data_IF_885858866198
#
_entry.id   IF_885858866198
#
_cell.length_a   1.000
_cell.length_b   1.000
_cell.length_c   1.000
_cell.angle_alpha   90.00
_cell.angle_beta   90.00
_cell.angle_gamma   90.00
#
_symmetry.space_group_name_H-M   'P 1'
#
loop_
_entity.id
_entity.type
_entity.pdbx_description
1 polymer ?
#
# COMPACT_ATOMS: atom_id res chain seq x y z
N UNK A 1 41.14 -21.78 32.25
CA UNK A 1 42.07 -21.50 31.17
C UNK A 1 41.94 -22.31 30.55
N UNK A 2 41.96 -21.63 28.80
CA UNK A 2 41.73 -22.38 27.81
C UNK A 2 43.21 -22.87 27.10
N UNK A 3 43.15 -23.48 26.70
CA UNK A 3 44.59 -24.81 26.24
C UNK A 3 44.19 -25.30 24.75
N UNK A 4 44.97 -25.25 23.83
CA UNK A 4 45.06 -25.67 22.79
C UNK A 4 45.55 -26.82 22.65
N UNK A 5 45.15 -27.93 21.93
CA UNK A 5 45.99 -29.24 21.93
C UNK A 5 45.52 -29.80 20.52
N UNK A 6 47.19 -30.07 20.01
CA UNK A 6 47.35 -30.42 18.93
C UNK A 6 47.28 -32.08 18.88
N UNK A 7 46.79 -32.54 17.73
CA UNK A 7 46.83 -33.86 17.44
C UNK A 7 46.93 -34.47 16.74
N UNK A 8 47.37 -35.72 16.13
CA UNK A 8 46.40 -36.12 14.29
C UNK A 8 45.66 -35.46 13.54
N UNK A 9 44.86 -35.61 14.64
CA UNK A 9 43.25 -35.15 14.04
C UNK A 9 42.80 -33.44 13.84
N UNK A 10 44.04 -32.90 14.18
CA UNK A 10 43.75 -31.02 14.49
C UNK A 10 44.26 -30.21 15.63
N UNK A 11 43.72 -29.31 15.90
CA UNK A 11 43.61 -28.19 16.54
C UNK A 11 42.51 -28.18 17.51
N UNK A 12 42.38 -28.75 18.73
CA UNK A 12 40.90 -28.62 19.17
C UNK A 12 41.13 -27.92 20.76
N UNK A 13 40.32 -26.65 21.25
CA UNK A 13 40.31 -25.92 22.31
C UNK A 13 39.64 -26.36 23.64
N UNK A 14 40.69 -27.01 24.83
CA UNK A 14 39.92 -27.53 25.94
C UNK A 14 39.93 -26.75 26.92
N UNK A 15 38.79 -26.18 28.22
CA UNK A 15 38.64 -25.13 29.04
C UNK A 15 38.95 -26.01 30.29
N UNK A 16 39.76 -25.57 31.09
CA UNK A 16 40.12 -26.36 32.58
C UNK A 16 40.27 -25.26 33.31
N UNK A 17 39.45 -25.55 34.61
CA UNK A 17 39.63 -23.94 36.31
C UNK A 17 41.31 -23.69 35.81
N UNK A 18 41.60 -22.51 36.23
CA UNK A 18 42.79 -21.59 36.38
C UNK A 18 43.67 -22.19 37.37
N UNK A 19 43.42 -23.23 38.47
CA UNK A 19 44.50 -23.57 39.51
C UNK A 19 44.33 -25.60 39.01
N UNK A 20 43.68 -25.94 37.52
CA UNK A 20 44.03 -26.71 37.34
C UNK A 20 45.05 -27.95 37.17
N UNK A 21 45.09 -29.09 38.21
CA UNK A 21 46.31 -30.32 37.62
C UNK A 21 46.02 -30.98 36.48
N UNK A 22 47.10 -31.77 36.39
CA UNK A 22 47.15 -32.84 34.84
C UNK A 22 46.13 -33.62 35.18
N UNK A 23 45.74 -33.89 36.45
CA UNK A 23 44.81 -35.34 36.05
C UNK A 23 43.31 -33.77 35.79
N UNK A 24 43.14 -33.27 36.28
CA UNK A 24 42.02 -32.22 35.99
C UNK A 24 41.86 -32.25 34.24
N UNK A 25 43.08 -32.05 33.78
CA UNK A 25 42.80 -31.77 32.25
C UNK A 25 42.79 -32.77 31.26
N UNK A 26 43.45 -33.89 31.72
CA UNK A 26 43.14 -35.73 31.22
C UNK A 26 41.47 -36.05 31.54
N UNK A 27 41.03 -35.57 32.50
CA UNK A 27 39.47 -35.29 32.64
C UNK A 27 38.73 -34.71 31.62
N UNK A 28 38.63 -33.65 31.37
CA UNK A 28 38.22 -32.79 30.14
C UNK A 28 39.00 -33.03 29.17
N UNK A 29 39.70 -33.09 28.95
CA UNK A 29 39.96 -34.13 27.49
C UNK A 29 39.40 -35.46 27.11
N UNK A 30 39.31 -36.25 28.47
CA UNK A 30 38.09 -37.58 28.16
C UNK A 30 36.95 -37.05 27.84
N UNK A 31 36.31 -35.85 28.80
CA UNK A 31 34.93 -35.58 28.55
C UNK A 31 34.63 -35.09 27.00
N UNK A 32 35.65 -33.79 26.87
CA UNK A 32 35.44 -33.41 25.66
C UNK A 32 35.39 -33.97 24.45
N UNK A 33 36.66 -34.73 24.16
CA UNK A 33 36.82 -35.50 23.02
C UNK A 33 36.83 -37.05 23.13
N UNK A 34 35.57 -37.89 24.15
CA UNK A 34 35.53 -39.20 23.99
C UNK A 34 36.52 -39.86 24.07
N UNK A 35 37.93 -39.11 24.61
CA UNK A 35 38.35 -40.64 24.41
C UNK A 35 38.92 -40.76 25.86
N UNK A 36 39.14 -42.33 25.96
CA UNK A 36 39.13 -42.45 27.59
C UNK A 36 40.92 -42.14 27.87
N UNK A 37 40.70 -42.13 29.39
CA UNK A 37 41.52 -41.34 30.24
C UNK A 37 43.33 -41.74 29.98
N UNK A 38 43.24 -43.48 29.95
CA UNK A 38 44.35 -44.11 29.74
C UNK A 38 44.70 -44.16 28.16
N UNK A 39 44.15 -44.16 27.50
CA UNK A 39 44.55 -43.97 26.07
C UNK A 39 45.33 -42.99 25.15
N UNK A 40 45.56 -42.02 25.75
CA UNK A 40 46.34 -40.81 25.52
C UNK A 40 47.47 -40.11 26.15
N UNK A 41 48.60 -39.27 25.76
CA UNK A 41 49.41 -39.38 26.27
C UNK A 41 49.69 -37.52 26.27
N UNK A 42 50.00 -36.79 27.04
CA UNK A 42 50.77 -35.05 26.68
C UNK A 42 51.72 -34.81 26.90
N UNK A 43 52.01 -33.93 26.22
CA UNK A 43 53.58 -33.27 26.62
C UNK A 43 53.57 -31.63 26.36
N UNK A 44 54.32 -31.01 26.47
CA UNK A 44 54.48 -29.86 25.60
C UNK A 44 55.81 -29.58 24.68
N UNK A 45 56.05 -30.87 24.22
CA UNK A 45 57.25 -30.68 23.62
C UNK A 45 55.98 -31.47 22.20
N UNK A 46 56.34 -30.11 20.96
CA UNK A 46 55.84 -30.64 19.53
C UNK A 46 56.57 -32.15 18.66
N UNK A 47 57.71 -32.68 19.50
CA UNK A 47 57.93 -33.85 19.33
C UNK A 47 57.41 -35.38 19.51
N UNK A 48 56.54 -35.11 20.25
CA UNK A 48 55.33 -35.87 21.08
C UNK A 48 54.91 -36.85 19.42
N UNK A 49 54.08 -35.82 18.78
CA UNK A 49 53.06 -36.10 17.50
C UNK A 49 54.09 -36.79 16.34
N UNK A 50 55.40 -37.12 16.14
CA UNK A 50 56.58 -37.50 15.38
C UNK A 50 57.03 -38.89 15.96
N UNK A 51 57.22 -38.74 17.19
CA UNK A 51 57.82 -39.98 18.04
C UNK A 51 57.41 -41.25 17.77
N UNK A 52 58.46 -41.94 17.99
CA UNK A 52 58.60 -43.60 17.23
C UNK A 52 58.48 -44.24 18.27
N UNK A 53 58.14 -45.26 18.85
CA UNK A 53 58.06 -46.37 19.47
C UNK A 53 58.96 -46.79 20.60
N UNK A 54 59.45 -45.95 21.06
CA UNK A 54 61.08 -46.42 22.40
C UNK A 54 61.83 -45.04 22.30
N UNK A 55 61.42 -43.71 21.88
CA UNK A 55 61.68 -42.29 22.28
C UNK A 55 61.26 -42.15 23.56
N UNK A 56 62.08 -41.33 24.72
CA UNK A 56 61.75 -40.62 25.55
C UNK A 56 61.36 -38.93 25.12
N UNK A 57 60.10 -39.03 25.07
CA UNK A 57 59.50 -37.90 24.85
C UNK A 57 59.37 -37.50 26.61
N UNK A 58 59.43 -36.04 27.48
CA UNK A 58 58.87 -36.04 28.50
C UNK A 58 57.19 -35.68 28.41
N UNK A 59 56.54 -37.04 29.07
CA UNK A 59 55.05 -36.21 29.31
C UNK A 59 55.07 -36.05 30.31
N UNK A 60 53.67 -35.28 30.22
CA UNK A 60 53.01 -34.92 31.66
C UNK A 60 52.18 -35.98 32.58
N UNK A 61 52.87 -36.64 33.34
CA UNK A 61 53.02 -38.40 33.96
C UNK A 61 52.46 -37.94 35.93
N UNK A 62 53.25 -36.63 35.92
CA UNK A 62 52.66 -36.10 37.33
C UNK A 62 51.03 -35.33 37.75
N UNK A 63 50.62 -36.43 37.91
CA UNK A 63 49.04 -36.01 37.91
C UNK A 63 48.49 -35.07 39.20
N UNK A 64 48.98 -34.98 40.25
CA UNK A 64 49.19 -33.83 41.43
C UNK A 64 49.72 -32.87 41.15
N UNK A 65 50.35 -32.22 39.83
CA UNK A 65 50.90 -30.90 39.95
C UNK A 65 49.77 -30.16 39.06
N UNK A 66 50.09 -28.78 39.42
CA UNK A 66 49.01 -27.84 38.91
C UNK A 66 49.78 -27.43 37.42
N UNK A 67 49.26 -26.85 36.56
CA UNK A 67 49.56 -27.25 35.69
C UNK A 67 50.11 -25.76 35.24
N UNK A 68 49.93 -24.77 36.30
CA UNK A 68 50.66 -23.32 36.48
C UNK A 68 51.89 -23.51 36.86
N UNK A 69 52.04 -24.94 37.86
CA UNK A 69 53.99 -25.29 38.44
C UNK A 69 54.21 -25.92 37.13
N UNK A 70 53.86 -26.62 36.22
CA UNK A 70 54.69 -26.58 35.23
C UNK A 70 55.33 -25.90 34.22
N UNK A 71 54.43 -24.51 34.39
CA UNK A 71 54.97 -23.49 33.57
C UNK A 71 53.83 -23.33 32.29
N UNK A 72 52.40 -23.95 32.25
CA UNK A 72 51.74 -23.17 31.27
C UNK A 72 50.23 -22.74 31.58
N UNK A 73 50.18 -22.15 30.89
CA UNK A 73 49.54 -20.54 31.13
C UNK A 73 48.48 -20.58 29.95
N UNK A 74 47.12 -19.97 30.19
CA UNK A 74 46.40 -19.76 29.19
C UNK A 74 46.86 -19.66 28.11
N UNK A 75 46.16 -20.21 26.93
CA UNK A 75 46.16 -20.50 25.22
C UNK A 75 47.45 -21.01 25.01
N UNK A 76 48.53 -21.57 25.57
CA UNK A 76 49.49 -22.59 25.37
C UNK A 76 49.21 -23.49 24.46
N UNK A 77 49.72 -24.21 23.76
CA UNK A 77 49.63 -25.12 22.80
C UNK A 77 50.42 -26.78 23.33
N UNK A 78 49.66 -27.34 23.89
CA UNK A 78 49.90 -29.08 24.06
C UNK A 78 50.03 -30.21 23.13
N UNK A 79 50.66 -30.38 22.80
CA UNK A 79 50.56 -31.78 22.14
C UNK A 79 50.09 -33.25 22.91
N UNK A 80 49.22 -34.29 21.44
CA UNK A 80 48.71 -35.08 22.42
C UNK A 80 48.56 -36.30 21.54
N UNK A 81 49.05 -37.27 21.76
CA UNK A 81 49.12 -38.43 21.17
C UNK A 81 48.23 -39.36 21.56
N UNK A 82 47.42 -40.36 20.82
CA UNK A 82 46.17 -41.32 21.49
C UNK A 82 45.93 -42.41 20.12
N UNK A 83 45.65 -43.60 20.29
CA UNK A 83 45.83 -44.61 19.05
C UNK A 83 44.37 -45.14 18.69
N UNK A 84 43.65 -44.49 19.23
CA UNK A 84 42.41 -44.82 18.72
C UNK A 84 41.56 -43.92 17.55
N UNK A 85 41.70 -44.80 16.67
CA UNK A 85 40.72 -43.83 15.33
C UNK A 85 39.06 -43.09 16.16
N UNK A 86 39.51 -41.81 15.96
CA UNK A 86 38.29 -41.28 15.76
C UNK A 86 37.12 -40.58 14.99
N UNK A 87 35.79 -40.81 15.27
CA UNK A 87 35.01 -40.00 13.54
C UNK A 87 35.06 -38.60 14.39
N UNK A 88 35.71 -37.39 13.90
CA UNK A 88 35.39 -36.24 13.89
C UNK A 88 34.29 -35.71 13.11
N UNK A 89 33.33 -34.61 13.57
CA UNK A 89 32.31 -33.84 12.37
C UNK A 89 33.19 -33.62 11.64
N UNK A 90 33.27 -33.39 10.50
CA UNK A 90 33.98 -32.30 9.65
C UNK A 90 33.30 -30.85 9.62
N UNK A 91 34.06 -29.90 8.73
CA UNK A 91 33.58 -28.40 9.39
C UNK A 91 32.06 -28.28 9.48
N UNK A 92 31.40 -27.29 10.04
CA UNK A 92 30.39 -26.92 9.44
C UNK A 92 30.37 -26.09 8.17
N UNK A 93 29.35 -26.72 7.71
CA UNK A 93 29.34 -26.45 5.70
C UNK A 93 28.32 -24.66 6.21
N UNK A 94 29.30 -24.37 5.25
CA UNK A 94 28.43 -22.50 5.39
C UNK A 94 27.40 -23.15 4.42
N UNK A 95 26.64 -21.75 4.96
CA UNK A 95 24.97 -21.58 4.10
C UNK A 95 25.24 -21.20 2.74
N UNK A 96 26.50 -20.75 2.53
CA UNK A 96 27.15 -20.92 0.64
C UNK A 96 26.30 -22.56 0.06
N UNK A 97 26.58 -23.55 0.96
CA UNK A 97 27.09 -24.99 0.36
C UNK A 97 25.36 -25.21 -0.14
N UNK A 98 24.40 -25.19 0.42
CA UNK A 98 23.23 -25.98 0.14
C UNK A 98 22.39 -25.01 -0.92
N UNK A 99 23.23 -23.85 -1.69
CA UNK A 99 22.72 -23.80 -2.62
C UNK A 99 22.82 -24.50 -4.13
N UNK A 100 21.92 -24.75 -5.03
CA UNK A 100 22.29 -26.13 -5.97
C UNK A 100 23.22 -25.38 -7.04
N UNK A 101 24.21 -26.19 -7.33
CA UNK A 101 25.31 -26.11 -8.40
C UNK A 101 24.28 -25.12 -9.32
N UNK A 102 24.62 -23.70 -10.22
CA UNK A 102 23.89 -23.52 -11.48
C UNK A 102 22.60 -22.46 -11.10
N UNK A 103 22.67 -22.35 -9.54
CA UNK A 103 21.66 -21.23 -9.42
C UNK A 103 22.28 -19.83 -9.04
N UNK A 104 23.18 -19.52 -10.83
CA UNK A 104 23.57 -18.37 -10.89
C UNK A 104 22.22 -17.37 -11.11
N UNK A 105 22.46 -15.97 -10.77
CA UNK A 105 21.52 -15.27 -10.96
C UNK A 105 21.74 -14.69 -12.49
N UNK A 106 20.58 -15.29 -13.26
CA UNK A 106 21.04 -14.89 -14.89
C UNK A 106 20.90 -13.18 -14.85
N UNK A 107 21.39 -12.88 -15.57
CA UNK A 107 21.15 -11.05 -16.11
C UNK A 107 19.63 -11.25 -16.22
N UNK A 108 18.95 -11.73 -16.97
CA UNK A 108 17.22 -12.18 -17.14
C UNK A 108 17.04 -12.20 -15.74
N UNK A 109 17.07 -12.63 -14.50
CA UNK A 109 16.12 -12.52 -13.71
C UNK A 109 16.71 -11.61 -12.98
N UNK A 110 17.89 -10.69 -13.02
CA UNK A 110 18.42 -9.30 -12.20
C UNK A 110 17.55 -8.53 -12.87
N UNK A 111 17.31 -8.08 -14.28
CA UNK A 111 16.57 -7.57 -14.90
C UNK A 111 15.16 -7.85 -15.05
N UNK A 112 14.34 -9.16 -14.75
CA UNK A 112 13.05 -9.03 -14.15
C UNK A 112 13.17 -8.91 -12.73
N UNK A 113 13.82 -8.44 -11.66
CA UNK A 113 13.66 -8.19 -10.29
C UNK A 113 13.87 -6.34 -10.40
N UNK A 114 14.59 -5.86 -11.17
CA UNK A 114 14.65 -4.33 -11.27
C UNK A 114 13.01 -3.77 -11.71
N UNK A 115 13.22 -2.89 -10.95
CA UNK A 115 11.59 -2.09 -11.12
C UNK A 115 11.61 -0.90 -12.14
N UNK A 116 11.41 -1.24 -13.44
CA UNK A 116 11.69 0.07 -13.92
C UNK A 116 10.54 1.14 -14.13
N UNK A 117 10.18 2.45 -14.31
CA UNK A 117 8.98 3.16 -14.40
C UNK A 117 9.37 3.62 -15.84
N UNK A 118 7.90 3.62 -16.48
CA UNK A 118 7.81 3.83 -17.76
C UNK A 118 6.63 4.40 -17.95
N UNK A 119 6.56 5.61 -18.82
CA UNK A 119 5.27 6.61 -19.03
C UNK A 119 4.44 5.44 -19.96
N UNK A 120 3.47 5.43 -19.37
CA UNK A 120 2.09 4.77 -20.34
C UNK A 120 1.97 5.63 -21.54
N UNK A 121 1.28 5.32 -23.01
CA UNK A 121 1.19 5.86 -23.82
C UNK A 121 -0.53 5.92 -23.98
N UNK A 122 -1.32 4.76 -23.65
CA UNK A 122 -2.78 5.39 -23.63
C UNK A 122 -3.49 5.37 -22.23
N UNK A 123 -4.31 6.29 -22.10
CA UNK A 123 -5.15 6.18 -21.07
C UNK A 123 -6.05 4.76 -20.69
N UNK A 124 -6.75 4.04 -20.29
CA UNK A 124 -7.57 2.90 -20.26
C UNK A 124 -9.14 3.08 -20.96
N UNK A 125 -9.53 4.56 -20.73
CA UNK A 125 -11.15 5.11 -21.03
C UNK A 125 -10.27 6.12 -22.50
N UNK A 126 -11.37 6.14 -23.37
CA UNK A 126 -11.10 6.99 -24.69
C UNK A 126 -11.30 8.53 -24.46
N UNK A 127 -12.28 8.56 -23.11
CA UNK A 127 -12.81 10.20 -23.07
C UNK A 127 -13.75 9.76 -21.87
N UNK A 128 -13.93 11.07 -21.20
CA UNK A 128 -14.54 11.25 -19.64
C UNK A 128 -15.66 12.29 -20.14
N UNK A 129 -16.72 12.08 -20.50
CA UNK A 129 -18.65 13.25 -20.56
C UNK A 129 -18.73 13.09 -19.16
N UNK A 130 -18.79 14.09 -18.49
CA UNK A 130 -19.81 14.76 -17.75
C UNK A 130 -21.02 15.40 -17.92
N UNK A 131 -22.15 14.81 -17.20
CA UNK A 131 -23.25 15.82 -16.88
C UNK A 131 -23.04 17.27 -16.91
N UNK A 132 -23.45 17.73 -18.01
CA UNK A 132 -23.27 19.46 -17.64
C UNK A 132 -24.07 19.77 -16.29
N UNK A 133 -25.02 19.86 -15.83
CA UNK A 133 -25.75 20.68 -14.39
C UNK A 133 -24.97 20.17 -13.62
N UNK A 134 -24.61 18.61 -13.41
CA UNK A 134 -23.64 17.87 -12.48
C UNK A 134 -22.25 18.90 -12.18
N UNK A 135 -21.76 18.60 -12.99
CA UNK A 135 -19.94 19.12 -13.38
C UNK A 135 -20.42 20.71 -12.96
N UNK A 136 -21.72 21.73 -13.65
CA UNK A 136 -21.61 22.79 -13.07
C UNK A 136 -21.96 23.17 -11.93
N UNK A 137 -22.76 22.38 -10.83
CA UNK A 137 -23.36 22.76 -9.85
C UNK A 137 -21.95 22.46 -8.72
N UNK A 138 -21.43 20.95 -9.08
CA UNK A 138 -19.87 20.97 -8.24
C UNK A 138 -19.01 22.20 -8.61
N UNK A 139 -18.65 22.70 -9.87
CA UNK A 139 -17.56 23.91 -9.83
C UNK A 139 -18.05 25.10 -9.23
N UNK A 140 -19.31 25.41 -9.13
CA UNK A 140 -20.41 26.27 -8.44
C UNK A 140 -20.38 26.46 -7.31
N UNK A 141 -20.03 25.22 -6.56
CA UNK A 141 -20.11 25.34 -5.05
C UNK A 141 -19.07 25.28 -4.82
N UNK A 142 -17.36 24.70 -5.44
CA UNK A 142 -16.26 24.98 -4.72
C UNK A 142 -16.32 26.38 -5.34
N UNK A 143 -16.45 27.56 -6.56
CA UNK A 143 -15.70 28.47 -6.24
C UNK A 143 -16.80 29.38 -5.58
N UNK A 144 -18.26 29.70 -5.82
CA UNK A 144 -18.85 30.35 -4.89
C UNK A 144 -19.11 30.11 -3.78
N UNK A 145 -19.08 29.24 -3.29
CA UNK A 145 -19.51 28.95 -1.74
C UNK A 145 -18.63 29.14 -0.90
N UNK A 146 -17.03 27.98 -1.45
CA UNK A 146 -15.97 27.62 -0.19
C UNK A 146 -14.74 28.12 -1.15
N UNK A 147 -14.93 29.27 -2.32
CA UNK A 147 -13.72 30.21 -2.54
C UNK A 147 -12.98 29.61 -2.81
N UNK A 148 -12.63 27.95 -3.18
CA UNK A 148 -11.27 27.41 -3.00
C UNK A 148 -10.39 27.52 -1.77
N UNK A 149 -11.15 28.00 -0.66
CA UNK A 149 -10.35 28.38 0.79
C UNK A 149 -9.88 26.66 1.72
N UNK A 150 -11.15 25.59 0.98
CA UNK A 150 -11.39 24.44 1.85
C UNK A 150 -11.41 23.30 0.51
N UNK A 151 -10.54 22.48 0.49
CA UNK A 151 -10.96 20.83 -0.77
C UNK A 151 -12.35 20.47 -0.85
N UNK A 152 -12.84 20.03 -1.99
CA UNK A 152 -13.86 19.18 -1.83
C UNK A 152 -13.98 17.85 -2.51
N UNK A 153 -14.56 16.85 -2.42
CA UNK A 153 -14.22 15.89 -2.76
C UNK A 153 -15.64 14.76 -3.22
N UNK A 154 -16.10 14.32 -4.54
CA UNK A 154 -17.11 13.77 -4.93
C UNK A 154 -16.80 12.12 -5.43
N UNK A 155 -17.71 11.37 -5.37
CA UNK A 155 -17.71 10.24 -5.75
C UNK A 155 -18.44 10.20 -7.65
N UNK A 156 -17.64 9.70 -8.40
CA UNK A 156 -18.32 10.28 -9.85
C UNK A 156 -19.56 8.60 -10.18
N UNK A 157 -20.59 8.89 -10.38
CA UNK A 157 -21.34 7.48 -10.93
C UNK A 157 -21.99 7.58 -12.50
N UNK A 158 -22.15 6.70 -13.34
CA UNK A 158 -22.15 6.75 -14.43
C UNK A 158 -22.12 4.89 -15.26
N UNK A 159 -21.84 5.45 -16.47
CA UNK A 159 -21.97 3.88 -17.06
C UNK A 159 -20.19 4.20 -17.80
N UNK A 160 -19.43 2.90 -18.02
CA UNK A 160 -18.89 2.90 -19.06
C UNK A 160 -19.24 2.48 -20.31
N UNK A 161 -18.95 3.15 -21.28
CA UNK A 161 -19.67 2.87 -23.04
C UNK A 161 -18.23 1.86 -23.75
N UNK A 162 -18.75 1.76 -24.78
CA UNK A 162 -18.45 0.33 -25.66
C UNK A 162 -16.85 1.80 -25.83
N UNK A 163 -15.86 1.10 -26.04
CA UNK A 163 -14.26 1.88 -26.36
C UNK A 163 -13.80 2.11 -24.99
N UNK A 164 -14.91 2.30 -23.79
CA UNK A 164 -13.80 2.71 -22.97
C UNK A 164 -14.17 3.95 -22.43
N UNK A 165 -15.41 4.53 -22.84
CA UNK A 165 -16.00 5.74 -22.93
C UNK A 165 -16.26 5.99 -21.37
N UNK A 166 -16.29 6.92 -20.98
CA UNK A 166 -16.40 6.99 -19.48
C UNK A 166 -17.40 8.02 -19.41
N UNK A 167 -18.50 8.06 -19.24
CA UNK A 167 -20.11 9.06 -18.85
C UNK A 167 -20.38 9.25 -17.02
N UNK A 168 -20.15 10.76 -16.98
CA UNK A 168 -20.58 10.55 -15.56
C UNK A 168 -22.05 11.59 -15.42
N UNK A 169 -23.06 10.77 -15.04
CA UNK A 169 -24.23 11.40 -14.61
C UNK A 169 -24.51 11.76 -13.00
N UNK A 170 -24.11 11.71 -12.76
CA UNK A 170 -24.19 12.46 -11.20
C UNK A 170 -22.83 12.40 -10.68
N UNK A 171 -22.63 13.18 -9.13
CA UNK A 171 -21.34 13.55 -8.67
C UNK A 171 -22.01 13.52 -7.09
N UNK A 172 -21.61 11.79 -6.24
CA UNK A 172 -22.38 12.19 -4.92
C UNK A 172 -21.25 12.59 -4.10
N UNK A 173 -21.57 13.58 -2.72
CA UNK A 173 -20.32 14.23 -2.43
C UNK A 173 -20.53 13.57 -0.91
N UNK A 174 -19.61 12.73 -0.56
CA UNK A 174 -19.53 12.37 0.70
C UNK A 174 -19.60 12.98 1.88
N UNK A 175 -20.17 12.53 3.06
CA UNK A 175 -19.54 13.24 4.69
C UNK A 175 -18.11 13.54 4.44
N UNK A 176 -17.31 14.70 4.36
CA UNK A 176 -16.14 14.58 4.11
C UNK A 176 -15.34 15.95 5.13
N UNK A 177 -13.99 16.06 5.84
CA UNK A 177 -13.37 16.67 6.92
C UNK A 177 -12.13 17.15 5.97
N UNK A 178 -12.43 18.11 5.26
CA UNK A 178 -11.63 19.12 4.36
C UNK A 178 -10.62 20.72 5.51
N UNK A 179 -9.60 20.52 4.75
CA UNK A 179 -8.92 21.97 4.55
C UNK A 179 -8.52 22.32 3.23
N UNK A 180 -7.83 23.76 3.18
CA UNK A 180 -6.69 23.85 2.33
C UNK A 180 -5.84 23.06 1.54
N UNK A 181 -5.40 21.84 2.24
CA UNK A 181 -4.27 21.18 1.52
C UNK A 181 -4.72 19.91 2.49
N UNK A 182 -5.68 19.61 2.97
CA UNK A 182 -6.15 17.95 3.13
C UNK A 182 -7.72 17.80 2.58
N UNK A 183 -7.89 16.50 2.22
CA UNK A 183 -9.54 16.16 2.11
C UNK A 183 -9.38 14.93 2.12
N UNK A 184 -10.25 14.16 3.27
CA UNK A 184 -10.49 13.17 3.44
C UNK A 184 -12.18 13.15 3.36
N UNK A 185 -12.52 11.68 2.35
CA UNK A 185 -13.78 11.72 2.45
C UNK A 185 -14.30 10.37 3.09
N UNK A 186 -15.36 10.36 3.85
CA UNK A 186 -15.57 9.62 4.83
C UNK A 186 -16.42 8.24 3.80
N UNK A 187 -15.77 7.16 3.87
CA UNK A 187 -16.19 5.99 3.00
C UNK A 187 -17.43 4.96 3.51
N UNK A 188 -17.67 4.10 3.26
CA UNK A 188 -18.57 3.03 3.21
C UNK A 188 -19.72 3.31 4.84
N UNK A 189 -20.33 4.76 4.33
CA UNK A 189 -21.40 4.96 5.04
C UNK A 189 -22.86 4.43 4.68
N UNK A 190 -23.41 4.50 5.38
CA UNK A 190 -25.27 4.13 4.98
C UNK A 190 -25.28 5.07 3.46
N UNK A 191 -25.26 6.61 3.79
CA UNK A 191 -25.43 7.41 2.43
C UNK A 191 -24.82 6.72 1.66
N UNK A 192 -23.30 6.29 1.93
CA UNK A 192 -23.03 5.81 0.41
C UNK A 192 -23.44 4.74 -0.02
N UNK A 193 -23.97 3.52 0.53
CA UNK A 193 -24.48 2.28 0.02
C UNK A 193 -26.10 2.56 -0.29
N UNK A 194 -26.45 4.01 0.29
CA UNK A 194 -28.10 4.42 -0.20
C UNK A 194 -27.33 4.80 -1.83
N UNK A 195 -26.66 5.77 -2.27
CA UNK A 195 -25.83 6.24 -3.34
C UNK A 195 -26.04 5.19 -4.20
N UNK A 196 -25.25 4.13 -3.81
CA UNK A 196 -24.78 2.80 -4.42
C UNK A 196 -26.46 1.90 -5.21
N UNK A 197 -27.08 2.08 -4.26
CA UNK A 197 -28.19 1.06 -4.70
C UNK A 197 -28.76 1.91 -5.85
N UNK A 198 -28.96 3.65 -5.62
CA UNK A 198 -30.02 4.11 -6.40
C UNK A 198 -29.00 3.83 -7.83
N UNK A 199 -27.87 4.32 -7.92
CA UNK A 199 -26.53 4.11 -9.16
C UNK A 199 -26.94 2.91 -10.03
N UNK A 200 -27.07 1.48 -8.90
CA UNK A 200 -26.89 0.67 -10.15
C UNK A 200 -28.22 0.22 -10.14
N UNK A 201 -29.35 0.44 -9.65
CA UNK A 201 -30.90 0.39 -9.71
C UNK A 201 -31.18 1.15 -11.28
N UNK A 202 -30.22 2.74 -11.78
CA UNK A 202 -30.58 3.17 -12.78
C UNK A 202 -29.31 2.13 -13.97
N UNK A 203 -28.46 1.23 -13.76
CA UNK A 203 -27.77 0.53 -14.21
C UNK A 203 -25.98 1.53 -14.20
N UNK A 204 -25.90 2.31 -13.64
CA UNK A 204 -24.70 3.04 -13.37
C UNK A 204 -23.66 2.17 -12.39
N UNK A 205 -22.80 2.73 -12.45
CA UNK A 205 -21.56 2.13 -11.13
C UNK A 205 -20.51 3.38 -11.01
N UNK A 206 -19.68 3.44 -10.03
CA UNK A 206 -18.65 4.14 -9.19
C UNK A 206 -17.01 3.84 -10.75
N UNK A 207 -17.67 5.32 -10.94
CA UNK A 207 -16.90 5.32 -12.70
C UNK A 207 -15.30 6.02 -12.17
N UNK A 208 -15.23 6.70 -11.02
CA UNK A 208 -14.02 7.36 -10.86
C UNK A 208 -14.19 8.68 -9.86
N UNK A 209 -13.32 9.60 -9.43
CA UNK A 209 -13.71 10.97 -8.40
C UNK A 209 -12.96 12.00 -8.88
N UNK A 210 -13.77 12.96 -8.02
CA UNK A 210 -14.05 14.47 -8.45
C UNK A 210 -13.24 15.04 -7.02
N UNK A 211 -12.32 16.02 -7.21
CA UNK A 211 -11.71 16.86 -6.05
C UNK A 211 -11.65 18.31 -6.71
N UNK A 212 -11.40 19.14 -5.52
CA UNK A 212 -11.01 20.66 -5.72
C UNK A 212 -9.80 20.93 -5.14
N UNK A 213 -8.80 21.66 -6.21
CA UNK A 213 -7.40 22.02 -5.67
C UNK A 213 -7.61 23.66 -5.98
N UNK A 214 -6.82 24.44 -4.76
CA UNK A 214 -6.36 25.48 -4.58
C UNK A 214 -5.29 26.08 -4.99
N UNK A 215 -4.96 26.86 -5.75
CA UNK A 215 -4.09 27.60 -6.57
C UNK A 215 -2.54 26.93 -6.05
N UNK A 216 -2.56 26.69 -4.68
CA UNK A 216 -1.35 26.87 -3.98
C UNK A 216 -0.57 25.60 -4.82
N UNK A 217 -1.21 24.27 -4.80
CA UNK A 217 0.06 23.03 -4.81
C UNK A 217 -1.25 21.73 -5.48
N UNK A 218 -0.45 20.98 -6.15
CA UNK A 218 -0.46 19.79 -6.73
C UNK A 218 -1.02 18.65 -5.87
N UNK A 219 -2.08 18.25 -5.20
CA UNK A 219 -2.33 17.32 -4.12
C UNK A 219 -3.06 16.04 -5.26
N UNK A 220 -2.75 14.92 -4.90
CA UNK A 220 -3.78 13.67 -5.27
C UNK A 220 -4.37 12.80 -4.20
N UNK A 221 -5.11 12.12 -5.02
CA UNK A 221 -6.63 11.08 -3.84
C UNK A 221 -5.54 10.06 -3.91
N UNK A 222 -5.91 9.48 -2.24
CA UNK A 222 -4.96 8.62 -1.84
C UNK A 222 -5.86 7.34 -2.34
N UNK A 223 -7.15 7.34 -3.36
CA UNK A 223 -7.92 6.20 -3.46
C UNK A 223 -7.75 6.07 -5.36
N UNK A 224 -6.80 5.56 -5.78
CA UNK A 224 -6.36 4.96 -7.25
C UNK A 224 -6.94 3.63 -7.80
N UNK A 225 -7.76 3.68 -8.74
CA UNK A 225 -8.07 2.69 -9.58
C UNK A 225 -7.81 2.50 -10.78
N UNK A 226 -7.56 1.08 -11.57
CA UNK A 226 -7.35 0.69 -12.37
C UNK A 226 -8.18 1.49 -13.69
N UNK A 227 -9.39 1.62 -13.46
CA UNK A 227 -10.37 2.25 -14.77
C UNK A 227 -10.84 3.02 -13.99
N UNK A 228 -10.84 4.04 -12.78
CA UNK A 228 -11.25 4.84 -12.34
C UNK A 228 -10.72 6.36 -13.21
N UNK A 229 -11.61 7.10 -13.40
CA UNK A 229 -11.25 8.68 -13.97
C UNK A 229 -11.56 9.62 -12.85
N UNK A 230 -10.10 9.97 -12.90
CA UNK A 230 -9.96 11.42 -11.51
C UNK A 230 -10.27 12.52 -12.26
N UNK A 231 -11.45 13.84 -12.24
CA UNK A 231 -11.40 14.86 -12.39
C UNK A 231 -11.11 15.81 -11.35
N UNK A 232 -10.47 16.79 -11.73
CA UNK A 232 -9.78 18.27 -10.85
C UNK A 232 -10.07 19.05 -11.19
N UNK A 233 -11.20 20.02 -10.42
CA UNK A 233 -10.95 21.21 -10.61
C UNK A 233 -9.79 22.51 -9.68
N UNK A 234 -9.35 23.06 -10.42
CA UNK A 234 -8.59 23.91 -9.84
C UNK A 234 -8.93 25.49 -10.61
N UNK A 235 -8.82 26.12 -9.38
CA UNK A 235 -8.40 27.89 -9.83
C UNK A 235 -7.09 28.10 -10.09
N UNK A 236 -6.96 28.78 -10.90
CA UNK A 236 -5.93 29.07 -11.64
C UNK A 236 -5.92 31.37 -11.71
N UNK A 237 -4.68 31.55 -11.35
CA UNK A 237 -5.18 33.29 -11.33
C UNK A 237 -4.81 33.42 -12.66
N UNK A 238 -5.56 33.86 -13.70
CA UNK A 238 -6.05 34.71 -14.97
C UNK A 238 -5.11 35.88 -15.07
N UNK A 239 -4.55 35.82 -16.16
CA UNK A 239 -4.27 37.31 -16.68
C UNK A 239 -4.73 38.90 -16.50
N UNK A 240 -5.86 38.88 -16.30
CA UNK A 240 -6.61 40.30 -15.40
C UNK A 240 -6.69 40.24 -13.95
N UNK A 241 -6.23 39.23 -13.19
CA UNK A 241 -6.21 38.84 -11.78
C UNK A 241 -7.81 38.78 -11.53
N UNK A 242 -8.77 38.07 -12.32
CA UNK A 242 -9.61 37.31 -12.01
C UNK A 242 -9.37 35.82 -11.88
N UNK A 243 -10.16 34.55 -10.77
CA UNK A 243 -9.46 33.65 -10.89
C UNK A 243 -10.39 32.89 -12.16
N UNK A 244 -9.65 31.76 -12.49
CA UNK A 244 -10.24 31.24 -13.76
C UNK A 244 -10.22 29.82 -13.06
N UNK A 245 -11.42 28.89 -13.66
CA UNK A 245 -11.72 27.86 -13.20
C UNK A 245 -11.36 26.69 -14.14
N UNK A 246 -10.47 25.87 -14.37
CA UNK A 246 -10.06 24.40 -14.78
C UNK A 246 -10.07 23.21 -14.12
N UNK A 247 -10.88 22.56 -15.20
CA UNK A 247 -10.86 21.18 -15.65
C UNK A 247 -10.41 20.53 -16.26
N UNK A 248 -9.75 19.47 -14.84
CA UNK A 248 -8.44 18.69 -15.63
C UNK A 248 -8.67 17.06 -15.38
N UNK A 249 -8.85 16.06 -16.23
CA UNK A 249 -9.06 14.85 -16.01
C UNK A 249 -8.03 13.98 -16.46
N UNK A 250 -7.87 12.73 -15.80
CA UNK A 250 -6.46 11.45 -16.03
C UNK A 250 -7.24 10.37 -15.56
N UNK A 251 -6.27 9.73 -15.73
CA UNK A 251 -6.31 7.81 -15.03
C UNK A 251 -5.21 7.90 -14.96
N UNK A 252 -4.79 7.33 -13.58
CA UNK A 252 -3.46 6.40 -13.10
C UNK A 252 -2.99 5.60 -14.05
N UNK A 253 -1.66 5.38 -14.46
CA UNK A 253 -1.33 3.98 -15.10
C UNK A 253 -1.19 2.98 -14.26
N UNK A 254 -1.57 1.84 -15.25
CA UNK A 254 -1.39 0.85 -14.06
C UNK A 254 -0.54 -0.04 -13.79
N UNK A 255 0.59 0.62 -13.97
CA UNK A 255 1.89 0.54 -13.04
C UNK A 255 2.16 0.81 -12.04
N UNK A 256 1.36 2.40 -11.79
CA UNK A 256 1.21 3.22 -10.69
C UNK A 256 0.10 2.41 -9.84
N UNK A 257 -0.81 2.01 -10.01
CA UNK A 257 -1.76 0.75 -9.41
C UNK A 257 -1.60 -0.19 -9.13
N UNK A 258 -0.63 -0.60 -9.05
CA UNK A 258 0.03 -2.21 -9.07
C UNK A 258 0.86 -1.56 -8.05
N UNK A 259 2.24 -0.55 -8.00
CA UNK A 259 2.70 -0.09 -6.92
C UNK A 259 2.00 0.21 -5.78
N UNK A 260 1.21 0.75 -5.73
CA UNK A 260 0.36 1.24 -4.47
C UNK A 260 -0.33 0.50 -3.96
N UNK A 261 -1.21 -1.10 -4.85
CA UNK A 261 -1.46 -1.96 -3.74
C UNK A 261 -0.03 -3.00 -3.61
N UNK A 262 1.35 -2.31 -4.11
CA UNK A 262 2.07 -3.46 -3.43
C UNK A 262 2.98 -2.46 -1.76
N UNK A 263 2.37 -1.33 -1.79
CA UNK A 263 2.66 -0.65 -0.68
C UNK A 263 4.15 0.39 -0.94
N UNK A 264 4.65 0.47 -2.28
CA UNK A 264 5.51 1.13 -2.52
C UNK A 264 5.47 2.44 -2.22
N UNK A 265 4.75 3.04 -2.10
CA UNK A 265 4.66 4.98 -2.10
C UNK A 265 4.68 5.06 -0.26
N UNK A 266 5.72 6.02 -0.27
CA UNK A 266 5.65 6.97 1.56
C UNK A 266 4.99 7.98 1.31
N UNK A 267 4.93 8.03 2.52
CA UNK A 267 4.07 9.10 2.95
C UNK A 267 5.03 10.28 2.42
N UNK A 268 4.54 11.46 2.05
CA UNK A 268 4.96 13.19 2.01
C UNK A 268 4.19 13.89 2.62
N UNK A 269 5.07 14.68 3.58
CA UNK A 269 5.03 15.74 4.16
C UNK A 269 4.34 17.17 3.52
N UNK A 270 4.97 16.83 2.72
CA UNK A 270 4.56 18.48 1.23
C UNK A 270 4.17 18.31 0.06
N UNK A 271 3.54 18.36 -0.41
CA UNK A 271 3.42 18.00 -2.06
C UNK A 271 4.60 18.81 -2.65
N UNK A 272 5.25 17.70 -3.39
CA UNK A 272 6.42 17.89 -4.04
C UNK A 272 5.99 17.72 -5.89
N UNK A 273 4.94 17.47 -6.42
CA UNK A 273 4.87 16.55 -7.53
C UNK A 273 5.80 15.56 -8.37
N UNK A 274 6.83 14.87 -7.13
CA UNK A 274 7.70 13.93 -6.99
C UNK A 274 6.88 12.99 -6.16
N UNK A 275 7.07 11.58 -6.09
CA UNK A 275 6.65 10.77 -5.46
C UNK A 275 8.14 9.78 -4.49
N UNK A 276 8.26 9.71 -3.60
CA UNK A 276 9.58 8.68 -2.92
C UNK A 276 8.91 7.48 -3.21
N UNK A 277 9.41 6.39 -3.79
CA UNK A 277 9.26 4.91 -3.83
C UNK A 277 10.36 4.01 -2.75
N UNK A 278 10.00 2.67 -2.11
CA UNK A 278 10.45 1.89 -1.52
C UNK A 278 10.10 0.75 -1.69
N UNK A 279 10.90 -0.14 -2.44
CA UNK A 279 10.43 -1.79 -1.86
C UNK A 279 10.59 -2.14 -0.78
N UNK A 280 9.27 -2.95 -0.64
CA UNK A 280 8.85 -3.43 0.54
C UNK A 280 9.45 -4.63 0.76
N UNK A 281 10.39 -5.20 -0.06
CA UNK A 281 10.87 -6.62 0.13
C UNK A 281 13.01 -6.47 0.23
N UNK A 282 12.89 -5.04 -0.04
CA UNK A 282 14.35 -4.24 0.14
C UNK A 282 13.91 -3.15 0.55
N UNK A 283 13.86 -3.01 2.02
CA UNK A 283 13.71 -2.08 2.26
C UNK A 283 14.98 -0.65 2.70
N UNK A 284 15.94 -1.51 2.54
CA UNK A 284 17.44 -0.75 3.13
C UNK A 284 18.17 -0.23 1.31
N UNK A 285 16.97 -0.74 0.17
CA UNK A 285 17.27 0.31 -1.43
C UNK A 285 16.94 1.77 -1.23
N UNK A 286 17.78 2.75 -1.43
CA UNK A 286 17.41 3.73 -1.34
C UNK A 286 17.52 4.49 -3.00
N UNK A 287 17.22 3.83 -4.13
CA UNK A 287 17.07 3.84 -5.21
C UNK A 287 16.67 2.39 -5.70
N UNK A 288 15.09 2.13 -5.57
CA UNK A 288 14.53 1.01 -5.89
C UNK A 288 14.13 1.14 -7.12
N UNK A 289 14.37 1.84 -7.72
CA UNK A 289 13.79 2.03 -9.31
C UNK A 289 14.70 2.84 -10.59
N UNK A 290 14.17 1.91 -11.85
CA UNK A 290 14.99 2.14 -12.73
C UNK A 290 13.68 3.61 -13.23
N UNK A 291 14.09 4.93 -13.28
CA UNK A 291 13.50 5.72 -14.68
C UNK A 291 14.63 6.44 -15.26
N UNK A 292 13.97 6.28 -17.02
CA UNK A 292 14.97 6.99 -18.04
C UNK A 292 16.43 6.37 -18.07
N UNK A 293 16.31 5.27 -17.46
CA UNK A 293 17.81 4.51 -17.84
C UNK A 293 19.10 4.59 -16.02
N UNK A 294 18.24 5.42 -15.07
CA UNK A 294 18.88 5.77 -14.12
C UNK A 294 18.39 5.28 -12.89
N UNK A 295 19.09 4.42 -11.90
CA UNK A 295 18.45 4.15 -10.78
C UNK A 295 17.94 5.39 -10.03
N UNK A 296 16.69 5.56 -8.75
CA UNK A 296 16.31 6.36 -8.29
C UNK A 296 15.50 6.11 -7.20
N UNK A 297 14.96 7.13 -6.46
CA UNK A 297 14.37 6.64 -5.28
C UNK A 297 12.89 7.63 -5.30
N UNK A 298 13.09 8.48 -6.10
CA UNK A 298 11.85 9.38 -6.57
C UNK A 298 11.35 9.22 -7.67
N UNK A 299 10.41 9.91 -8.19
CA UNK A 299 9.80 9.51 -9.36
C UNK A 299 9.18 10.65 -9.58
N UNK A 300 8.81 11.48 -10.57
CA UNK A 300 8.05 12.03 -10.91
C UNK A 300 6.16 11.61 -11.47
N UNK A 301 5.53 12.44 -10.58
CA UNK A 301 4.01 11.72 -11.00
C UNK A 301 3.80 12.01 -12.34
N UNK A 302 4.16 12.74 -13.15
CA UNK A 302 3.63 12.70 -14.63
C UNK A 302 4.13 11.09 -15.55
N UNK A 303 5.23 10.47 -15.13
CA UNK A 303 5.37 9.03 -15.37
C UNK A 303 3.79 8.61 -15.03
N UNK A 304 3.18 8.54 -14.20
CA UNK A 304 2.02 7.70 -13.43
C UNK A 304 0.74 8.87 -13.90
N UNK A 305 0.74 9.71 -14.80
CA UNK A 305 -0.67 10.55 -15.36
C UNK A 305 -1.12 10.34 -16.26
N UNK A 306 -2.20 9.80 -17.11
CA UNK A 306 -2.78 9.84 -18.63
C UNK A 306 -3.62 10.88 -18.40
N UNK A 307 -3.61 11.69 -19.12
CA UNK A 307 -4.49 13.13 -19.61
C UNK A 307 -5.87 12.18 -20.21
N UNK A 308 -7.24 12.58 -19.82
CA UNK A 308 -8.45 12.11 -20.54
C UNK A 308 -9.07 13.51 -21.39
N UNK A 309 -9.25 12.97 -22.38
CA UNK A 309 -10.07 14.27 -23.23
C UNK A 309 -11.86 14.34 -22.37
N UNK A 310 -11.94 15.34 -21.65
CA UNK A 310 -13.31 16.15 -21.33
C UNK A 310 -14.41 16.12 -22.35
N UNK A 311 -15.39 15.45 -22.06
CA UNK A 311 -16.88 16.06 -23.18
C UNK A 311 -17.43 16.40 -22.47
N UNK A 312 -19.04 16.91 -22.30
CA UNK A 312 -20.05 16.98 -22.28
C UNK A 312 -21.15 16.41 -22.39
N UNK A 313 -22.48 16.24 -21.97
CA UNK A 313 -23.56 15.30 -21.98
C UNK A 313 -24.48 16.13 -21.36
N UNK A 314 -26.00 15.61 -21.12
CA UNK A 314 -26.98 15.79 -20.51
C UNK A 314 -27.56 14.15 -20.37
N UNK A 315 -27.30 14.06 -19.02
CA UNK A 315 -27.79 12.84 -18.36
C UNK A 315 -29.26 12.60 -18.50
N UNK A 316 -29.67 11.19 -18.39
CA UNK A 316 -30.96 10.82 -18.15
C UNK A 316 -31.55 11.31 -16.73
N UNK A 317 -31.28 11.49 -15.75
CA UNK A 317 -31.60 12.63 -14.51
C UNK A 317 -31.24 13.68 -14.44
N UNK A 318 -32.17 14.69 -13.82
CA UNK A 318 -31.83 15.93 -13.87
C UNK A 318 -30.70 16.28 -12.20
N UNK A 319 -30.20 16.81 -12.33
CA UNK A 319 -28.74 17.64 -11.22
C UNK A 319 -29.05 18.86 -10.56
N UNK A 320 -30.97 19.00 -10.51
CA UNK A 320 -31.15 20.49 -9.45
C UNK A 320 -31.52 20.44 -8.42
N UNK A 321 -31.82 19.25 -7.37
CA UNK A 321 -31.92 19.12 -6.22
C UNK A 321 -30.28 19.59 -5.65
N UNK A 322 -30.85 20.44 -4.26
CA UNK A 322 -29.07 20.56 -3.94
C UNK A 322 -28.53 19.11 -3.34
N UNK A 323 -27.57 18.85 -3.26
CA UNK A 323 -26.57 18.38 -2.91
C UNK A 323 -26.42 18.26 -1.40
N UNK A 324 -26.39 17.30 -1.00
CA UNK A 324 -26.15 16.59 0.10
C UNK A 324 -24.45 17.13 0.46
N UNK A 325 -24.60 17.50 2.21
CA UNK A 325 -23.49 17.21 2.28
C UNK A 325 -22.46 19.17 2.30
N UNK A 326 -23.60 19.89 1.62
CA UNK A 326 -22.88 20.81 1.75
C UNK A 326 -23.37 21.92 2.38
N UNK A 327 -22.94 23.02 2.42
CA UNK A 327 -23.33 24.34 3.46
C UNK A 327 -24.96 24.75 3.21
N UNK A 328 -25.12 24.52 1.97
CA UNK A 328 -26.53 24.67 1.74
C UNK A 328 -27.75 24.17 2.04
N UNK A 329 -28.97 24.43 2.50
CA UNK A 329 -30.27 23.67 3.05
C UNK A 329 -30.84 22.55 2.14
N UNK A 330 -31.01 21.46 2.73
CA UNK A 330 -31.80 20.79 2.04
C UNK A 330 -32.53 19.70 2.78
N UNK A 331 -34.02 20.41 2.65
CA UNK A 331 -35.27 20.25 3.60
C UNK A 331 -36.78 20.63 3.07
N UNK A 332 -37.72 20.35 3.84
CA UNK A 332 -38.74 20.21 3.35
C UNK A 332 -39.17 21.80 2.77
N UNK A 333 -38.42 22.68 2.49
CA UNK A 333 -38.96 23.70 1.95
C UNK A 333 -38.44 23.25 0.32
N UNK A 334 -37.07 22.77 0.06
CA UNK A 334 -36.42 22.81 -0.86
C UNK A 334 -37.31 21.84 -1.56
N UNK A 335 -37.60 20.44 -1.24
CA UNK A 335 -38.69 19.14 -1.50
C UNK A 335 -39.79 20.13 -2.05
N UNK A 336 -40.68 20.75 -1.37
CA UNK A 336 -41.49 21.35 -2.06
C UNK A 336 -41.11 21.88 -3.08
N UNK A 337 -40.44 23.32 -3.19
CA UNK A 337 -40.11 23.91 -4.59
C UNK A 337 -39.56 22.94 -5.56
N UNK A 338 -38.95 22.43 -5.61
CA UNK A 338 -38.52 20.91 -6.29
C UNK A 338 -39.76 20.35 -6.93
N UNK A 339 -40.40 20.36 -6.21
CA UNK A 339 -42.21 19.49 -6.65
C UNK A 339 -42.97 20.10 -7.42
N UNK A 340 -43.06 21.95 -6.90
CA UNK A 340 -43.89 22.66 -7.27
C UNK A 340 -43.38 23.12 -8.51
N UNK A 341 -42.54 23.27 -8.90
CA UNK A 341 -41.80 23.53 -10.27
C UNK A 341 -42.13 22.71 -10.84
N UNK A 342 -42.17 21.15 -10.65
CA UNK A 342 -42.45 20.19 -11.79
C UNK A 342 -43.66 19.51 -11.64
N UNK A 343 -44.45 20.55 -11.23
CA UNK A 343 -46.19 19.97 -10.72
C UNK A 343 -46.93 19.52 -12.34
N UNK A 344 -46.14 20.40 -13.09
CA UNK A 344 -46.93 19.76 -15.01
C UNK A 344 -46.60 18.35 -15.32
N UNK A 345 -45.24 18.02 -14.73
CA UNK A 345 -44.99 16.35 -15.00
C UNK A 345 -45.48 15.40 -14.28
N UNK A 346 -45.54 14.37 -14.90
CA UNK A 346 -45.91 13.05 -13.57
C UNK A 346 -45.28 12.63 -12.98
N UNK A 347 -45.58 12.30 -11.85
CA UNK A 347 -44.76 12.05 -10.35
C UNK A 347 -43.46 11.68 -10.63
N UNK A 348 -43.20 10.34 -11.46
CA UNK A 348 -41.90 9.93 -11.56
C UNK A 348 -41.07 10.46 -12.08
N UNK A 349 -41.17 11.82 -12.82
CA UNK A 349 -40.52 12.43 -13.58
C UNK A 349 -39.87 13.62 -12.78
N UNK A 350 -41.00 13.83 -11.45
CA UNK A 350 -40.64 14.85 -10.84
C UNK A 350 -39.58 14.34 -9.76
N UNK A 351 -39.56 13.04 -9.62
CA UNK A 351 -38.43 12.47 -8.54
C UNK A 351 -36.88 11.88 -9.80
N UNK A 352 -37.08 12.44 -10.86
CA UNK A 352 -36.20 11.67 -11.67
C UNK A 352 -34.89 13.04 -11.67
N UNK A 353 -34.00 12.65 -10.39
CA UNK A 353 -33.24 13.94 -9.75
C UNK A 353 -32.33 12.59 -8.50
N UNK A 354 -31.13 12.67 -9.07
CA UNK A 354 -30.07 11.82 -8.05
C UNK A 354 -29.99 12.11 -6.63
N UNK A 355 -29.73 13.49 -6.15
CA UNK A 355 -29.57 13.94 -5.57
C UNK A 355 -31.01 14.27 -4.37
N UNK A 356 -32.11 14.02 -5.15
CA UNK A 356 -33.15 14.29 -4.62
C UNK A 356 -33.74 12.57 -4.22
N UNK A 357 -33.68 11.49 -4.74
CA UNK A 357 -33.89 10.10 -4.42
C UNK A 357 -33.13 10.11 -3.42
N UNK A 358 -31.79 10.46 -3.28
CA UNK A 358 -30.59 9.88 -2.42
C UNK A 358 -31.28 10.61 -0.52
N UNK A 359 -31.89 12.02 -0.94
CA UNK A 359 -32.87 13.11 0.22
C UNK A 359 -33.74 11.73 0.96
N UNK A 360 -34.47 11.36 -0.12
CA UNK A 360 -35.22 10.45 0.29
C UNK A 360 -35.50 9.55 1.53
N UNK A 361 -34.29 8.70 0.63
CA UNK A 361 -33.04 7.75 1.42
C UNK A 361 -32.57 7.79 2.86
N UNK A 362 -32.61 8.97 3.30
CA UNK A 362 -32.31 9.48 4.60
C UNK A 362 -33.73 10.06 5.21
N UNK A 363 -34.64 9.83 4.42
CA UNK A 363 -35.94 10.09 5.47
C UNK A 363 -36.22 8.82 6.63
N UNK A 364 -37.29 8.81 7.68
CA UNK A 364 -37.06 8.02 8.05
C UNK A 364 -38.39 7.14 7.96
N UNK A 365 -39.85 7.37 6.87
CA UNK A 365 -40.14 6.79 5.86
C UNK A 365 -39.58 5.98 5.02
N UNK A 366 -38.61 6.05 4.78
CA UNK A 366 -37.64 4.83 3.82
C UNK A 366 -36.78 4.14 3.85
N UNK A 367 -36.54 3.22 3.44
CA UNK A 367 -35.95 2.02 3.67
C UNK A 367 -34.91 2.06 2.19
N UNK A 368 -33.84 1.60 2.02
CA UNK A 368 -32.96 0.98 1.01
C UNK A 368 -33.80 0.24 -0.19
N UNK A 369 -35.08 -0.54 0.07
CA UNK A 369 -35.91 -1.68 -0.69
C UNK A 369 -37.08 -0.38 -1.32
N UNK A 370 -37.46 0.50 -0.22
CA UNK A 370 -38.08 1.23 -0.80
C UNK A 370 -37.93 2.48 -2.12
N UNK A 371 -36.87 2.88 -1.61
CA UNK A 371 -35.76 3.60 -2.43
C UNK A 371 -35.55 3.30 -3.69
N UNK A 372 -35.27 1.71 -3.42
CA UNK A 372 -35.13 0.57 -5.19
C UNK A 372 -36.42 0.92 -5.93
N UNK A 373 -37.63 0.55 -5.25
CA UNK A 373 -38.94 0.06 -5.98
C UNK A 373 -39.10 1.81 -6.47
N UNK A 374 -38.36 2.98 -6.32
CA UNK A 374 -38.98 4.62 -6.25
C UNK A 374 -37.46 4.67 -7.53
N UNK A 375 -37.08 4.13 -7.59
CA UNK A 375 -35.81 4.45 -8.19
C UNK A 375 -36.20 3.97 -9.45
N UNK A 376 -36.78 2.43 -9.49
CA UNK A 376 -36.64 1.53 -10.65
C UNK A 376 -38.28 2.21 -11.31
N UNK A 377 -38.87 2.48 -10.62
CA UNK A 377 -40.19 3.37 -11.46
C UNK A 377 -39.62 4.53 -11.88
N UNK A 378 -38.71 5.40 -11.62
CA UNK A 378 -37.83 6.50 -12.48
C UNK A 378 -37.22 6.19 -13.64
N UNK A 379 -36.15 5.11 -13.58
CA UNK A 379 -35.91 4.59 -14.28
C UNK A 379 -36.88 4.27 -15.37
N UNK A 380 -37.47 3.01 -14.85
CA UNK A 380 -38.80 2.87 -15.67
C UNK A 380 -39.88 3.66 -16.88
N UNK A 381 -39.84 5.33 -15.96
CA UNK A 381 -40.68 5.99 -16.40
C UNK A 381 -41.95 5.69 -16.27
N UNK A 382 -42.84 4.67 -14.84
CA UNK A 382 -43.55 4.16 -14.75
C UNK A 382 -44.46 4.95 -13.15
N UNK A 383 -45.56 4.94 -13.26
CA UNK A 383 -46.50 5.37 -12.30
C UNK A 383 -45.91 4.79 -11.16
N UNK A 384 -45.82 5.78 -10.25
CA UNK A 384 -44.73 5.71 -8.91
C UNK A 384 -46.44 5.50 -7.92
N UNK A 385 -45.99 4.32 -6.45
CA UNK A 385 -47.48 3.91 -6.29
C UNK A 385 -48.01 4.67 -5.37
N UNK A 386 -49.17 5.18 -4.91
CA UNK A 386 -50.20 5.63 -4.85
C UNK A 386 -49.50 6.25 -2.87
N UNK A 387 -48.91 5.38 -2.52
CA UNK A 387 -48.84 5.31 -0.97
C UNK A 387 -47.24 6.16 -0.65
N UNK A 388 -46.55 6.07 -1.77
CA UNK A 388 -45.08 6.85 -1.83
C UNK A 388 -45.50 8.59 -2.29
N UNK A 389 -46.46 8.55 -3.51
CA UNK A 389 -46.53 10.14 -3.74
C UNK A 389 -47.41 10.72 -2.40
N UNK A 390 -48.28 10.25 -1.69
CA UNK A 390 -48.57 10.76 -0.48
C UNK A 390 -47.74 11.47 0.78
N UNK A 391 -46.92 9.96 0.73
CA UNK A 391 -45.69 10.11 2.00
C UNK A 391 -44.87 10.89 1.49
N UNK A 392 -44.57 11.30 -0.18
CA UNK A 392 -43.33 11.97 -0.21
C UNK A 392 -43.97 14.05 -0.30
N UNK A 393 -45.33 13.77 -0.70
CA UNK A 393 -46.50 15.46 -0.74
C UNK A 393 -46.46 15.60 1.16
N UNK A 394 -46.08 14.65 1.65
CA UNK A 394 -46.77 15.01 2.93
C UNK A 394 -45.11 15.42 3.70
N UNK A 395 -43.95 15.32 3.06
CA UNK A 395 -42.92 14.98 3.93
C UNK A 395 -42.58 16.46 2.97
N UNK A 396 -42.82 17.03 1.57
CA UNK A 396 -43.20 18.09 1.33
C UNK A 396 -43.96 19.44 2.23
N UNK A 397 -44.81 18.97 2.31
CA UNK A 397 -45.93 19.48 3.09
C UNK A 397 -47.17 20.08 2.64
N UNK A 398 -47.54 19.78 1.32
CA UNK A 398 -48.05 19.74 0.04
C UNK A 398 -49.73 19.20 0.46
#
# INVERSE_FOLDING_TARGET
MLLRLRSRDGLERVKVADDATVADLRQAIAADLSIPVDDFVISQEPTLLTAKDGESVQTLSALSKSLKGLGIQHGDTLFMKYGIKRSIPGPPRSTFETRPFGAHMDVRRMVAAQTRIERQETAACSSASFDAEAAHAFQSYVSAALAFSIKRGGILYGVVGEEGAVQVHAIYEPPQSATADSLQLERGTEEEAAADVIATTLGWTKVGWVYSQSVKERDFIDEIGETAVTAMVAAFPGDDGQVEVHVEAFQVSRQCVKLWKEGWFQDQTEPSGVTTLRNPKEPGNATPVIVAGKDQGEVDNDYFLMPVSIKDHVGPLENAFPCENRLLPQGKAELRAHLQKRSGKPFAERLADFHLLLFLARQPNFDLTEVGHLTAAVAAKEPVGEGYELLIESLAGM
#
